data_IF_196701242677
#
_entry.id   IF_196701242677
#
_cell.length_a   1.000
_cell.length_b   1.000
_cell.length_c   1.000
_cell.angle_alpha   90.00
_cell.angle_beta   90.00
_cell.angle_gamma   90.00
#
_symmetry.space_group_name_H-M   'P 1'
#
loop_
_entity.id
_entity.type
_entity.pdbx_description
1 polymer ?
#
# COMPACT_ATOMS: atom_id res chain seq x y z
N UNK A 1 -26.72 -17.12 -104.40
CA UNK A 1 -24.93 -16.70 -103.26
C UNK A 1 -25.59 -15.49 -102.28
N UNK A 2 -26.22 -15.84 -101.25
CA UNK A 2 -25.99 -15.16 -100.22
C UNK A 2 -24.80 -14.86 -99.21
N UNK A 3 -24.38 -14.04 -98.83
CA UNK A 3 -23.33 -13.70 -97.63
C UNK A 3 -24.07 -13.80 -96.34
N UNK A 4 -23.96 -14.32 -95.54
CA UNK A 4 -24.31 -14.12 -93.75
C UNK A 4 -23.24 -13.34 -93.37
N UNK A 5 -23.81 -12.09 -92.88
CA UNK A 5 -23.13 -11.59 -91.63
C UNK A 5 -22.99 -11.94 -90.51
N UNK A 6 -22.33 -12.81 -89.80
CA UNK A 6 -22.64 -13.07 -87.89
C UNK A 6 -21.67 -11.49 -87.34
N UNK A 7 -23.06 -11.02 -86.93
CA UNK A 7 -22.52 -10.14 -85.64
C UNK A 7 -22.26 -10.94 -84.38
N UNK A 8 -20.73 -10.63 -84.16
CA UNK A 8 -20.41 -10.64 -82.81
C UNK A 8 -21.01 -9.88 -81.92
N UNK A 9 -21.85 -9.90 -80.49
CA UNK A 9 -21.94 -9.14 -79.77
C UNK A 9 -21.13 -9.43 -78.38
N UNK A 10 -20.19 -8.47 -78.21
CA UNK A 10 -19.37 -8.51 -77.12
C UNK A 10 -19.60 -8.15 -75.61
N UNK A 11 -20.52 -8.56 -74.98
CA UNK A 11 -21.01 -8.30 -73.40
C UNK A 11 -19.50 -8.06 -72.37
N UNK A 12 -19.53 -7.11 -72.50
CA UNK A 12 -18.59 -6.50 -71.12
C UNK A 12 -19.64 -6.22 -69.87
N UNK A 13 -19.03 -7.28 -69.19
CA UNK A 13 -19.56 -7.39 -67.47
C UNK A 13 -18.45 -6.64 -66.76
N UNK A 14 -19.17 -5.42 -66.69
CA UNK A 14 -18.45 -4.83 -65.77
C UNK A 14 -18.95 -5.33 -64.41
N UNK A 15 -17.48 -5.78 -63.42
CA UNK A 15 -17.51 -6.30 -62.06
C UNK A 15 -17.68 -4.73 -61.04
N UNK A 16 -18.56 -4.46 -60.88
CA UNK A 16 -18.70 -3.39 -59.27
C UNK A 16 -18.11 -4.03 -58.37
N UNK A 17 -16.43 -3.73 -58.17
CA UNK A 17 -15.94 -4.02 -57.10
C UNK A 17 -16.46 -3.02 -55.69
N UNK A 18 -17.43 -3.11 -54.64
CA UNK A 18 -18.12 -2.32 -53.63
C UNK A 18 -16.85 -3.03 -52.71
N UNK A 19 -16.14 -2.07 -52.40
CA UNK A 19 -15.64 -1.89 -50.84
C UNK A 19 -16.41 -1.93 -49.85
N UNK A 20 -15.87 -3.82 -49.50
CA UNK A 20 -16.73 -4.33 -48.13
C UNK A 20 -16.09 -3.60 -47.17
N UNK A 21 -16.82 -2.55 -46.29
CA UNK A 21 -16.48 -2.70 -45.26
C UNK A 21 -16.27 -4.28 -44.19
N UNK A 22 -14.69 -4.14 -43.82
CA UNK A 22 -14.72 -5.35 -43.20
C UNK A 22 -15.02 -4.83 -41.98
N UNK A 23 -15.72 -5.43 -41.01
CA UNK A 23 -15.87 -5.01 -39.54
C UNK A 23 -14.06 -5.55 -38.93
N UNK A 24 -13.18 -3.99 -38.74
CA UNK A 24 -12.01 -4.10 -37.77
C UNK A 24 -12.84 -4.97 -36.68
N UNK A 25 -12.45 -6.61 -36.58
CA UNK A 25 -12.20 -7.05 -35.33
C UNK A 25 -11.28 -7.00 -34.32
N UNK A 26 -11.26 -5.68 -33.86
CA UNK A 26 -10.03 -5.18 -32.71
C UNK A 26 -9.59 -6.72 -32.33
N UNK A 27 -8.44 -7.20 -32.55
CA UNK A 27 -7.64 -8.26 -32.15
C UNK A 27 -7.83 -8.70 -30.97
N UNK A 28 -8.74 -9.55 -29.99
CA UNK A 28 -8.76 -10.31 -29.19
C UNK A 28 -7.47 -10.03 -28.01
N UNK A 29 -6.44 -10.46 -28.99
CA UNK A 29 -5.23 -10.88 -28.57
C UNK A 29 -4.34 -9.84 -27.74
N UNK A 30 -4.58 -8.65 -27.47
CA UNK A 30 -3.79 -8.11 -26.67
C UNK A 30 -4.31 -7.44 -25.26
N UNK A 31 -5.33 -8.09 -24.96
CA UNK A 31 -5.58 -7.99 -23.47
C UNK A 31 -5.05 -8.98 -22.44
N UNK A 32 -4.07 -8.52 -21.39
CA UNK A 32 -3.67 -8.98 -20.18
C UNK A 32 -3.98 -9.01 -19.00
N UNK A 33 -4.23 -10.35 -19.18
CA UNK A 33 -5.05 -10.36 -17.98
C UNK A 33 -5.87 -11.76 -17.55
N UNK A 34 -6.81 -11.84 -16.59
CA UNK A 34 -6.66 -11.16 -15.50
C UNK A 34 -5.49 -11.22 -14.70
N UNK A 35 -5.57 -10.15 -13.74
CA UNK A 35 -4.45 -9.57 -12.21
C UNK A 35 -5.36 -9.43 -11.42
N UNK A 36 -5.17 -9.71 -10.40
CA UNK A 36 -5.64 -9.40 -8.59
C UNK A 36 -5.17 -8.81 -8.04
N UNK A 37 -5.24 -7.59 -8.18
CA UNK A 37 -4.64 -6.62 -7.39
C UNK A 37 -5.67 -6.29 -6.02
N UNK A 38 -4.86 -6.39 -4.72
CA UNK A 38 -5.01 -5.85 -3.36
C UNK A 38 -4.34 -5.47 -2.80
N UNK A 39 -5.00 -4.52 -1.73
CA UNK A 39 -4.20 -3.72 -0.58
C UNK A 39 -4.56 -4.26 0.65
N UNK A 40 -3.62 -3.73 1.64
CA UNK A 40 -3.94 -3.55 3.05
C UNK A 40 -5.33 -2.87 3.80
N UNK A 41 -5.95 -2.54 4.64
CA UNK A 41 -7.26 -2.38 4.78
C UNK A 41 -6.98 -0.56 5.02
N UNK A 42 -5.73 0.05 5.41
CA UNK A 42 -5.35 1.17 6.16
C UNK A 42 -5.50 2.14 4.80
N UNK A 43 -5.45 3.47 5.35
CA UNK A 43 -5.63 4.34 4.02
C UNK A 43 -4.24 4.51 2.95
N UNK A 44 -2.98 4.50 3.60
CA UNK A 44 -1.94 4.56 2.41
C UNK A 44 -2.07 2.89 1.85
N UNK A 45 -2.46 1.67 2.36
CA UNK A 45 -2.71 0.34 1.82
C UNK A 45 -3.70 0.39 0.40
N UNK A 46 -4.82 1.25 0.66
CA UNK A 46 -5.89 1.90 -0.27
C UNK A 46 -5.53 2.65 -1.47
N UNK A 47 -4.57 3.87 -0.88
CA UNK A 47 -3.71 4.86 -2.34
C UNK A 47 -3.02 4.06 -3.01
N UNK A 48 -1.80 3.05 -2.23
CA UNK A 48 -0.95 2.34 -3.30
C UNK A 48 -1.93 1.53 -4.18
N UNK A 49 -2.59 0.73 -3.31
CA UNK A 49 -3.37 -0.64 -4.16
C UNK A 49 -3.98 -0.37 -5.38
N UNK A 50 -4.98 1.26 -5.06
CA UNK A 50 -5.64 1.86 -6.04
C UNK A 50 -4.23 2.82 -7.59
N UNK A 51 -3.20 3.38 -7.09
CA UNK A 51 -2.55 3.16 -7.59
C UNK A 51 -1.74 1.69 -8.68
N UNK A 52 -1.14 1.07 -8.01
CA UNK A 52 -1.53 -0.52 -8.82
C UNK A 52 -2.27 -0.80 -10.06
N UNK A 53 -3.36 -0.77 -9.74
CA UNK A 53 -4.65 -1.03 -10.58
C UNK A 53 -5.00 -0.06 -11.70
N UNK A 54 -4.06 1.56 -11.15
CA UNK A 54 -4.96 2.34 -12.32
C UNK A 54 -3.47 2.13 -13.23
N UNK A 55 -2.25 2.06 -12.88
CA UNK A 55 -1.68 1.63 -13.57
C UNK A 55 -1.20 0.13 -14.67
N UNK A 56 -1.95 -0.35 -13.89
CA UNK A 56 -1.93 -1.88 -14.71
C UNK A 56 -3.04 -1.41 -15.95
N UNK A 57 -4.28 -1.11 -15.60
CA UNK A 57 -5.52 -0.91 -16.13
C UNK A 57 -5.04 0.04 -17.89
N UNK A 58 -4.57 1.51 -17.92
CA UNK A 58 -3.93 2.50 -18.32
C UNK A 58 -2.70 0.95 -19.42
N UNK A 59 -2.10 0.11 -18.78
CA UNK A 59 -1.10 -0.39 -19.55
C UNK A 59 -2.33 -1.62 -20.42
N UNK A 60 -3.30 -1.70 -20.52
CA UNK A 60 -4.13 -3.02 -21.29
C UNK A 60 -4.69 -3.96 -20.31
N UNK A 61 -4.27 -4.11 -18.67
CA UNK A 61 -4.74 -5.39 -18.26
C UNK A 61 -5.92 -5.27 -17.83
N UNK A 62 -6.95 -6.33 -17.81
CA UNK A 62 -7.82 -6.64 -16.62
C UNK A 62 -7.23 -6.94 -15.81
N UNK A 63 -7.70 -5.60 -14.92
CA UNK A 63 -7.70 -5.88 -13.26
C UNK A 63 -8.78 -5.94 -12.60
N UNK A 64 -8.95 -6.87 -11.56
CA UNK A 64 -9.74 -7.70 -10.75
C UNK A 64 -9.33 -6.77 -9.49
N UNK A 65 -10.21 -6.34 -8.46
CA UNK A 65 -10.49 -5.39 -7.37
C UNK A 65 -10.16 -6.11 -6.68
N UNK A 66 -9.51 -6.18 -5.19
CA UNK A 66 -9.66 -6.47 -4.07
C UNK A 66 -8.94 -5.53 -2.90
N UNK A 67 -8.67 -4.35 -3.31
CA UNK A 67 -8.28 -3.19 -2.57
C UNK A 67 -9.10 -3.19 -1.24
N UNK A 68 -8.38 -2.96 -0.26
CA UNK A 68 -8.78 -3.01 1.23
C UNK A 68 -9.31 -4.34 1.73
N UNK A 69 -8.62 -5.38 1.43
CA UNK A 69 -8.77 -6.88 1.51
C UNK A 69 -8.80 -7.32 3.18
N UNK A 70 -7.50 -6.72 3.95
CA UNK A 70 -7.95 -6.78 5.54
C UNK A 70 -6.64 -6.34 6.04
N UNK A 71 -6.03 -6.88 7.08
CA UNK A 71 -4.74 -6.83 7.84
C UNK A 71 -3.79 -7.50 7.09
N UNK A 72 -2.52 -7.24 7.53
CA UNK A 72 -0.94 -8.40 6.98
C UNK A 72 -0.94 -9.70 6.90
N UNK A 73 -2.11 -10.76 8.53
CA UNK A 73 -2.16 -11.81 8.06
C UNK A 73 -3.04 -12.08 6.94
N UNK A 74 -4.12 -11.83 6.76
CA UNK A 74 -5.12 -12.00 5.95
C UNK A 74 -4.59 -11.82 4.03
N UNK A 75 -4.03 -10.99 4.04
CA UNK A 75 -3.62 -10.65 2.83
C UNK A 75 -1.90 -11.26 2.71
N UNK A 76 -1.19 -11.29 3.59
CA UNK A 76 -0.08 -12.13 3.37
C UNK A 76 -0.47 -14.03 3.06
N UNK A 77 -1.32 -14.52 3.51
CA UNK A 77 -1.65 -15.66 3.52
C UNK A 77 -2.91 -15.87 2.04
N UNK A 78 -3.00 -14.73 1.52
CA UNK A 78 -4.31 -14.47 0.28
C UNK A 78 -2.91 -14.60 -0.61
N UNK A 79 -1.97 -13.74 -1.09
CA UNK A 79 -1.12 -13.89 -1.91
C UNK A 79 -0.61 -15.11 -1.96
N UNK A 80 0.05 -15.85 -0.95
CA UNK A 80 0.74 -17.15 -0.82
C UNK A 80 -0.33 -18.39 -1.37
N UNK A 81 -1.28 -18.54 -0.90
CA UNK A 81 -2.58 -19.19 -1.64
C UNK A 81 -2.69 -18.90 -2.90
N UNK A 82 -2.46 -17.72 -3.58
CA UNK A 82 -2.46 -17.61 -4.97
C UNK A 82 -3.92 -16.93 -5.10
N UNK A 83 -4.86 -16.24 -3.97
CA UNK A 83 -6.00 -15.73 -4.30
C UNK A 83 -5.87 -14.37 -5.07
N UNK A 84 -4.81 -13.76 -4.61
CA UNK A 84 -4.33 -12.27 -5.30
C UNK A 84 -3.18 -12.76 -5.70
N UNK A 85 -2.49 -11.41 -6.61
CA UNK A 85 -1.43 -11.59 -7.28
C UNK A 85 -0.39 -10.14 -7.29
N UNK A 86 -0.95 -9.55 -6.90
CA UNK A 86 -0.09 -8.19 -6.35
C UNK A 86 -0.87 -7.41 -4.87
N UNK A 87 0.34 -6.92 -4.34
CA UNK A 87 -0.47 -5.92 -3.69
C UNK A 87 0.83 -5.22 -3.02
N UNK A 88 0.61 -3.64 -2.32
CA UNK A 88 1.72 -3.44 -1.69
C UNK A 88 2.08 -3.60 -0.27
N UNK A 89 3.19 -4.03 0.06
CA UNK A 89 3.74 -4.72 1.39
C UNK A 89 4.89 -3.53 1.41
N UNK A 90 5.51 -4.28 3.15
CA UNK A 90 6.30 -3.14 3.74
C UNK A 90 7.61 -3.92 4.22
N UNK A 91 8.71 -3.50 3.48
CA UNK A 91 10.17 -4.35 3.94
C UNK A 91 10.18 -4.93 5.30
N UNK A 92 9.45 -4.10 6.37
CA UNK A 92 10.28 -4.53 7.84
C UNK A 92 9.28 -5.34 8.28
N UNK A 93 8.02 -6.00 7.44
CA UNK A 93 7.11 -6.96 7.83
C UNK A 93 7.78 -8.24 7.67
N UNK A 94 8.99 -8.35 6.35
CA UNK A 94 10.05 -9.62 6.50
C UNK A 94 10.52 -9.84 7.97
N UNK A 95 10.89 -9.01 9.37
CA UNK A 95 11.42 -9.81 10.64
C UNK A 95 10.18 -10.45 11.14
N UNK A 96 9.02 -9.97 10.36
CA UNK A 96 7.68 -11.09 10.92
C UNK A 96 7.49 -11.92 10.47
N UNK A 97 7.40 -11.79 9.28
CA UNK A 97 7.17 -13.41 8.23
C UNK A 97 8.58 -14.45 8.16
N UNK A 98 9.74 -13.70 8.75
CA UNK A 98 10.95 -14.45 8.65
C UNK A 98 11.48 -14.43 10.06
N UNK A 99 11.29 -15.54 10.95
CA UNK A 99 11.43 -15.14 12.57
C UNK A 99 13.21 -15.64 12.39
N UNK A 100 13.66 -16.11 11.72
CA UNK A 100 15.28 -16.73 11.81
C UNK A 100 15.99 -15.67 11.16
N UNK A 101 15.98 -14.67 11.51
CA UNK A 101 16.75 -13.31 10.72
C UNK A 101 17.38 -12.38 11.61
N UNK A 102 18.57 -12.18 11.12
CA UNK A 102 19.25 -10.79 11.94
C UNK A 102 18.48 -9.66 12.53
N UNK A 103 17.98 -8.92 13.48
CA UNK A 103 16.93 -8.23 13.68
C UNK A 103 17.48 -6.93 12.95
N UNK A 104 18.76 -6.74 13.30
CA UNK A 104 19.68 -5.47 12.97
C UNK A 104 19.33 -5.30 11.28
N UNK A 105 19.64 -6.91 10.48
CA UNK A 105 19.17 -6.01 9.05
C UNK A 105 17.56 -5.88 8.80
N UNK A 106 16.53 -5.41 9.97
CA UNK A 106 15.46 -4.77 9.22
C UNK A 106 15.64 -3.32 9.97
N UNK A 107 16.32 -2.67 10.27
CA UNK A 107 16.39 -1.68 10.70
C UNK A 107 17.80 -0.79 9.93
N UNK A 108 17.95 -1.15 8.58
CA UNK A 108 18.42 -0.72 7.14
C UNK A 108 17.44 -0.90 6.19
N UNK A 109 17.33 0.06 5.42
CA UNK A 109 15.87 0.17 4.66
C UNK A 109 16.88 -1.21 3.24
N UNK A 110 17.84 -0.82 2.92
CA UNK A 110 18.58 -1.60 1.83
C UNK A 110 18.80 -3.06 1.78
N UNK A 111 19.44 -3.35 3.52
CA UNK A 111 19.41 -4.45 3.90
C UNK A 111 17.88 -5.67 4.51
N UNK A 112 17.00 -4.91 4.94
CA UNK A 112 16.01 -5.10 5.10
C UNK A 112 15.07 -5.43 3.61
N UNK A 113 15.11 -4.57 2.57
CA UNK A 113 14.48 -4.85 1.46
C UNK A 113 15.17 -6.49 0.92
N UNK A 114 17.14 -5.92 0.85
CA UNK A 114 17.61 -6.99 -0.04
C UNK A 114 17.05 -8.82 0.78
N UNK A 115 16.91 -8.54 2.03
CA UNK A 115 17.11 -9.85 3.19
C UNK A 115 15.31 -10.39 2.56
N UNK A 116 14.34 -9.16 2.73
CA UNK A 116 13.04 -9.96 2.83
C UNK A 116 12.25 -10.44 0.91
N UNK A 117 13.36 -9.64 0.22
CA UNK A 117 13.22 -10.04 -1.58
C UNK A 117 13.57 -11.51 -1.58
N UNK A 118 14.89 -11.92 -0.76
CA UNK A 118 15.53 -13.08 -1.57
C UNK A 118 14.58 -14.08 -0.49
N UNK A 119 14.45 -14.35 0.74
CA UNK A 119 13.71 -15.20 1.76
C UNK A 119 12.23 -15.53 0.85
N UNK A 120 11.31 -14.20 0.77
CA UNK A 120 10.03 -14.47 -0.10
C UNK A 120 10.63 -15.11 -1.60
N UNK A 121 11.13 -14.83 -2.37
CA UNK A 121 11.44 -15.42 -3.25
C UNK A 121 11.58 -16.61 -3.05
N UNK A 122 12.80 -17.07 -2.27
CA UNK A 122 13.01 -18.76 -1.93
C UNK A 122 11.72 -19.75 -1.88
N UNK A 123 11.00 -18.97 -0.70
CA UNK A 123 10.24 -19.79 0.53
C UNK A 123 8.73 -19.67 -0.34
N UNK A 124 8.18 -18.85 -1.27
CA UNK A 124 7.03 -18.63 -1.66
C UNK A 124 6.95 -18.49 -2.72
N UNK A 125 8.34 -17.68 -3.67
CA UNK A 125 8.20 -17.62 -5.12
C UNK A 125 7.55 -16.05 -5.10
N UNK A 126 7.74 -15.44 -4.27
CA UNK A 126 7.03 -13.60 -4.43
C UNK A 126 8.63 -12.91 -4.77
N UNK A 127 7.70 -12.08 -5.31
CA UNK A 127 9.10 -11.11 -6.01
C UNK A 127 9.00 -9.84 -5.25
N UNK A 128 9.66 -9.27 -4.78
CA UNK A 128 9.85 -7.65 -4.21
C UNK A 128 10.02 -6.58 -5.22
N UNK A 129 9.16 -6.06 -5.92
CA UNK A 129 9.76 -4.76 -6.75
C UNK A 129 10.65 -3.70 -6.19
N UNK A 130 10.95 -2.78 -6.47
CA UNK A 130 11.36 -1.61 -5.62
C UNK A 130 10.76 -0.46 -4.64
N UNK A 131 11.02 -0.61 -3.51
CA UNK A 131 10.41 0.22 -2.40
C UNK A 131 10.55 1.18 -2.57
N UNK A 132 9.00 1.97 -2.23
CA UNK A 132 8.94 3.82 -2.01
C UNK A 132 10.35 4.32 -1.18
N UNK A 133 11.12 5.03 -0.90
CA UNK A 133 11.94 5.63 -0.10
C UNK A 133 11.14 6.65 1.17
N UNK A 134 10.13 5.79 1.36
CA UNK A 134 9.74 6.31 2.56
C UNK A 134 9.32 5.54 3.81
N UNK A 135 9.42 5.62 5.17
CA UNK A 135 9.63 4.73 5.73
C UNK A 135 8.06 5.07 6.94
N UNK A 136 7.01 3.79 6.51
CA UNK A 136 5.78 3.73 7.25
C UNK A 136 6.02 3.31 8.38
N UNK A 137 7.08 3.51 9.39
CA UNK A 137 7.10 2.46 10.68
C UNK A 137 5.93 3.03 11.53
N UNK A 138 5.92 1.82 12.47
CA UNK A 138 5.15 2.22 13.73
C UNK A 138 5.67 3.12 14.55
N UNK A 139 4.46 4.31 14.84
CA UNK A 139 4.82 5.12 16.12
C UNK A 139 3.50 5.30 16.92
N UNK A 140 3.82 5.90 17.94
CA UNK A 140 3.15 6.66 18.69
C UNK A 140 2.69 8.10 19.52
N UNK A 141 1.89 8.72 19.39
CA UNK A 141 1.56 9.82 19.09
C UNK A 141 0.70 10.70 20.36
N UNK A 142 0.97 11.65 20.45
CA UNK A 142 0.55 12.23 21.51
C UNK A 142 -0.28 13.15 21.43
N UNK A 143 -1.52 13.59 22.26
CA UNK A 143 -2.17 15.30 22.13
C UNK A 143 -1.02 15.85 22.35
N UNK A 144 -1.12 17.30 21.61
CA UNK A 144 -0.27 18.44 21.67
C UNK A 144 -0.12 18.94 23.23
N UNK A 145 -1.57 19.19 23.57
CA UNK A 145 -1.77 20.05 24.91
C UNK A 145 -1.12 18.94 25.98
N UNK A 146 -1.55 17.72 25.98
CA UNK A 146 -0.95 16.65 27.18
C UNK A 146 0.69 16.57 26.44
N UNK A 147 1.40 16.70 25.59
CA UNK A 147 2.68 16.80 25.02
C UNK A 147 3.23 18.09 25.88
N UNK A 148 2.80 19.07 25.67
CA UNK A 148 3.42 20.13 26.31
C UNK A 148 2.95 20.21 27.60
N UNK A 149 2.06 20.13 28.08
CA UNK A 149 1.90 20.24 29.68
C UNK A 149 2.81 19.50 30.47
N UNK A 150 2.98 17.72 29.78
CA UNK A 150 3.97 16.88 30.93
C UNK A 150 5.09 16.63 30.11
N UNK A 151 5.39 18.00 29.56
CA UNK A 151 6.91 17.38 28.70
C UNK A 151 7.12 15.89 27.97
N UNK A 152 5.61 15.21 27.11
CA UNK A 152 6.23 13.79 26.81
C UNK A 152 6.83 14.42 25.19
N UNK A 153 7.96 13.84 24.63
CA UNK A 153 8.59 14.29 23.54
C UNK A 153 9.13 12.97 23.01
N UNK A 154 9.41 11.97 23.86
CA UNK A 154 9.91 10.45 23.05
C UNK A 154 9.14 9.35 24.06
N UNK A 155 9.20 8.13 23.43
CA UNK A 155 8.71 7.40 23.97
C UNK A 155 9.44 7.07 26.03
N UNK A 156 10.71 6.96 26.20
CA UNK A 156 11.11 7.34 27.12
C UNK A 156 10.40 8.19 28.08
N UNK A 157 9.83 9.28 27.80
CA UNK A 157 8.69 10.39 28.90
C UNK A 157 7.15 9.80 28.38
N UNK A 158 7.02 9.02 27.75
CA UNK A 158 5.50 7.90 27.70
C UNK A 158 5.73 7.03 29.16
N UNK A 159 7.16 6.53 29.00
CA UNK A 159 7.24 5.71 29.72
C UNK A 159 7.56 5.70 31.30
N UNK A 160 7.75 6.98 31.24
CA UNK A 160 7.93 7.92 32.73
C UNK A 160 6.43 8.28 33.69
N UNK A 161 6.23 8.73 32.47
CA UNK A 161 4.74 9.62 32.66
C UNK A 161 3.80 8.55 32.94
N UNK A 162 3.40 7.24 32.43
CA UNK A 162 2.55 6.06 33.04
C UNK A 162 3.09 5.29 33.73
N UNK A 163 4.95 5.06 34.40
CA UNK A 163 5.02 4.66 35.80
C UNK A 163 4.63 5.90 36.50
N UNK A 164 4.55 7.03 36.33
CA UNK A 164 4.48 7.75 37.37
C UNK A 164 2.65 8.01 37.63
N UNK A 165 1.96 7.17 37.37
CA UNK A 165 0.55 7.07 37.65
C UNK A 165 0.13 8.24 36.73
N UNK A 166 0.49 8.96 35.56
CA UNK A 166 -0.18 9.63 34.63
C UNK A 166 -1.18 8.86 33.78
N UNK A 167 -2.34 10.18 33.51
CA UNK A 167 -3.58 8.68 32.81
C UNK A 167 -3.30 8.79 31.18
N UNK A 168 -2.72 7.66 30.98
CA UNK A 168 -2.36 7.04 29.87
C UNK A 168 -3.90 6.13 28.98
N UNK A 169 -4.12 6.54 28.11
CA UNK A 169 -4.94 6.13 27.43
C UNK A 169 -4.83 5.51 25.61
N UNK A 170 -4.59 4.67 25.26
CA UNK A 170 -3.82 4.64 23.75
C UNK A 170 -5.36 3.94 23.13
N UNK A 171 -5.02 4.84 21.68
CA UNK A 171 -5.84 3.43 20.78
C UNK A 171 -5.31 3.15 19.72
N UNK A 172 -5.64 1.77 19.37
CA UNK A 172 -4.83 1.10 18.46
C UNK A 172 -5.34 0.19 17.79
N UNK A 173 -4.56 -0.46 16.83
CA UNK A 173 -5.69 -1.14 16.46
C UNK A 173 -5.14 -2.86 16.88
N UNK A 174 -6.33 -3.99 16.25
CA UNK A 174 -5.92 -5.25 17.15
C UNK A 174 -4.27 -5.66 16.68
N UNK A 175 -3.73 -6.04 15.54
CA UNK A 175 -2.80 -5.74 15.29
C UNK A 175 -1.55 -5.14 15.89
N UNK A 176 -1.71 -3.83 16.14
CA UNK A 176 -0.60 -3.08 16.95
C UNK A 176 -0.43 -3.65 17.99
N UNK A 177 -1.47 -3.85 18.68
CA UNK A 177 -1.94 -4.23 20.34
C UNK A 177 -0.95 -5.70 20.12
N UNK A 178 -1.60 -6.48 19.72
CA UNK A 178 -0.97 -7.77 19.98
C UNK A 178 0.54 -8.58 19.34
N UNK A 179 0.73 -8.17 18.13
CA UNK A 179 1.88 -8.12 17.77
C UNK A 179 3.32 -7.92 18.38
N UNK A 180 4.19 -9.04 18.33
CA UNK A 180 5.44 -8.89 19.23
C UNK A 180 6.19 -7.87 18.80
N UNK A 181 6.36 -7.71 17.59
CA UNK A 181 7.27 -6.51 17.22
C UNK A 181 6.59 -5.35 17.10
N UNK A 182 5.38 -5.12 17.96
CA UNK A 182 4.31 -3.61 17.55
C UNK A 182 4.63 -2.78 19.37
N UNK A 183 3.60 -2.57 19.48
CA UNK A 183 2.95 -2.28 20.55
C UNK A 183 4.00 -3.13 22.43
N UNK A 184 4.19 -4.40 22.00
CA UNK A 184 4.61 -5.16 23.42
C UNK A 184 6.07 -4.76 22.84
N UNK A 185 6.79 -4.93 21.56
CA UNK A 185 8.37 -4.35 21.78
C UNK A 185 8.34 -2.96 22.18
N UNK A 186 7.62 -2.02 21.97
CA UNK A 186 7.92 -1.00 22.50
C UNK A 186 7.63 -0.89 24.27
N UNK A 187 7.08 -1.54 24.75
CA UNK A 187 6.48 -1.96 26.23
C UNK A 187 7.83 -2.54 26.76
N UNK A 188 8.46 -3.54 26.04
CA UNK A 188 9.62 -4.14 27.00
C UNK A 188 10.78 -3.42 26.73
N UNK A 189 10.87 -2.62 25.56
CA UNK A 189 12.15 -1.87 25.07
C UNK A 189 12.00 -0.62 26.31
N UNK A 190 11.34 -0.04 26.32
CA UNK A 190 11.25 1.52 26.94
C UNK A 190 10.73 1.32 28.99
N UNK A 191 10.38 -0.35 29.16
CA UNK A 191 10.20 -0.53 30.24
C UNK A 191 8.46 0.07 30.50
N UNK A 192 7.63 -0.03 29.96
CA UNK A 192 6.10 0.28 30.30
C UNK A 192 5.39 -0.84 29.94
N UNK A 193 4.09 -0.62 30.75
CA UNK A 193 2.87 -1.83 30.18
C UNK A 193 1.45 -0.70 30.47
N UNK A 194 0.98 -1.26 29.12
CA UNK A 194 -0.71 -0.71 29.26
C UNK A 194 -1.61 -1.85 29.34
N UNK A 195 -1.99 -1.59 30.30
CA UNK A 195 -3.52 -2.54 30.96
C UNK A 195 -4.36 -2.53 29.56
N UNK A 196 -5.71 -3.66 29.71
CA UNK A 196 -6.93 -3.68 28.85
C UNK A 196 -7.61 -2.47 29.05
N UNK A 197 -7.39 -1.92 30.36
CA UNK A 197 -8.42 -0.33 30.40
C UNK A 197 -7.55 0.63 29.68
N UNK A 198 -6.42 0.96 29.46
CA UNK A 198 -5.88 2.05 28.85
C UNK A 198 -5.33 1.94 27.61
N UNK A 199 -6.16 1.21 26.91
CA UNK A 199 -6.25 0.46 25.52
C UNK A 199 -7.76 0.88 25.03
N UNK A 200 -7.76 1.94 24.12
CA UNK A 200 -9.10 1.57 22.80
C UNK A 200 -8.58 0.62 21.81
N UNK A 201 -9.25 -0.66 21.31
CA UNK A 201 -8.70 -1.46 20.41
C UNK A 201 -9.68 -1.41 19.42
N UNK A 202 -9.00 -1.05 17.87
CA UNK A 202 -10.14 -0.73 17.49
C UNK A 202 -9.24 -1.72 15.91
N UNK A 203 -10.74 -2.51 15.24
CA UNK A 203 -10.83 -3.44 13.94
C UNK A 203 -9.80 -2.57 12.79
N UNK A 204 -9.06 -3.35 12.42
CA UNK A 204 -8.76 -2.93 11.11
C UNK A 204 -7.66 -2.37 11.00
N UNK A 205 -6.65 -1.92 11.21
CA UNK A 205 -5.63 -0.86 11.33
C UNK A 205 -5.52 0.33 10.93
N UNK A 206 -6.62 0.70 10.96
CA UNK A 206 -6.18 2.27 10.25
C UNK A 206 -6.18 3.30 10.90
N UNK A 207 -4.68 4.26 10.58
CA UNK A 207 -4.60 5.00 12.06
C UNK A 207 -5.53 6.40 11.88
N UNK A 208 -5.87 6.79 10.71
CA UNK A 208 -6.83 7.88 10.39
C UNK A 208 -8.26 7.34 12.07
N UNK A 209 -8.83 6.25 12.27
CA UNK A 209 -9.33 6.40 13.26
C UNK A 209 -8.81 6.72 14.59
N UNK A 210 -7.69 5.84 14.92
CA UNK A 210 -6.90 5.88 15.83
C UNK A 210 -7.01 7.36 16.83
N UNK A 211 -5.91 8.06 15.62
CA UNK A 211 -5.58 9.30 15.81
C UNK A 211 -6.58 10.35 16.10
N UNK A 212 -7.93 10.10 15.17
CA UNK A 212 -9.46 11.04 15.66
C UNK A 212 -9.66 10.32 17.05
N UNK A 213 -10.21 9.36 16.92
CA UNK A 213 -9.98 8.82 18.91
C UNK A 213 -9.39 9.53 19.71
N UNK A 214 -8.01 10.04 19.62
CA UNK A 214 -6.62 11.22 20.51
C UNK A 214 -7.26 12.08 20.34
N UNK A 215 -7.55 12.79 18.82
CA UNK A 215 -7.38 13.96 18.83
C UNK A 215 -8.97 14.53 19.65
N UNK A 216 -9.89 13.65 19.67
CA UNK A 216 -11.43 13.66 20.04
C UNK A 216 -11.76 13.49 21.55
N UNK A 217 -10.03 12.51 22.04
CA UNK A 217 -10.65 12.21 23.17
C UNK A 217 -11.56 11.32 23.48
N UNK A 218 -11.86 10.82 22.78
CA UNK A 218 -12.97 9.82 22.68
C UNK A 218 -13.03 8.39 23.83
N UNK A 219 -13.33 8.59 24.93
CA UNK A 219 -13.33 7.47 25.96
C UNK A 219 -11.80 7.80 26.65
N UNK A 220 -11.73 9.11 26.98
CA UNK A 220 -10.44 9.57 27.29
C UNK A 220 -8.88 9.07 26.79
N UNK A 221 -8.98 8.80 25.32
CA UNK A 221 -7.62 8.38 24.73
C UNK A 221 -7.05 9.50 24.71
N UNK A 222 -5.61 9.69 24.66
CA UNK A 222 -5.08 10.96 24.76
C UNK A 222 -3.87 10.38 24.01
N UNK A 223 -3.29 9.03 23.63
CA UNK A 223 -2.11 8.58 22.89
C UNK A 223 -3.18 7.61 21.62
N UNK A 224 -2.21 7.41 20.55
CA UNK A 224 -2.45 6.88 18.82
C UNK A 224 -1.56 6.22 18.43
N UNK A 225 -1.74 5.34 17.96
CA UNK A 225 -0.99 4.49 17.54
C UNK A 225 -1.29 5.32 15.79
N UNK A 226 0.14 5.73 15.68
CA UNK A 226 0.22 6.02 14.42
C UNK A 226 1.26 5.76 13.32
N UNK A 227 1.20 6.54 11.97
CA UNK A 227 2.23 5.49 10.94
C UNK A 227 3.48 6.62 10.44
N UNK A 228 4.51 6.43 10.39
CA UNK A 228 5.89 7.41 9.78
C UNK A 228 4.82 7.96 8.21
N UNK A 229 4.33 7.98 7.58
CA UNK A 229 4.01 8.01 6.90
C UNK A 229 2.29 9.50 6.58
N UNK A 230 1.85 8.84 7.80
CA UNK A 230 0.61 9.50 8.19
C UNK A 230 0.77 10.91 8.35
N UNK A 231 -0.12 11.77 7.08
CA UNK A 231 0.08 12.97 6.93
C UNK A 231 -1.01 14.31 8.27
N UNK A 232 -1.99 13.61 8.75
CA UNK A 232 -3.35 13.92 9.47
C UNK A 232 -2.86 14.51 10.73
N UNK A 233 -1.87 13.81 11.29
CA UNK A 233 -0.91 14.34 12.80
C UNK A 233 -0.99 15.56 13.33
N UNK A 234 -0.35 16.90 12.06
CA UNK A 234 -0.19 17.93 12.77
C UNK A 234 -1.72 18.40 12.57
N UNK A 235 -2.59 18.41 11.33
CA UNK A 235 -4.09 18.88 11.25
C UNK A 235 -4.65 18.29 12.81
N UNK A 236 -4.75 17.14 13.34
CA UNK A 236 -5.26 16.45 14.21
C UNK A 236 -4.88 17.19 15.71
N UNK A 237 -3.67 18.03 15.80
CA UNK A 237 -3.62 18.76 16.54
C UNK A 237 -2.75 17.22 17.48
N UNK A 238 -1.96 16.48 17.09
CA UNK A 238 -1.22 15.54 17.63
C UNK A 238 0.52 15.77 16.92
N UNK A 239 1.26 14.77 17.83
CA UNK A 239 2.89 14.81 17.70
C UNK A 239 3.22 13.13 17.79
N UNK A 240 4.17 12.84 16.58
CA UNK A 240 4.61 11.83 17.14
C UNK A 240 5.73 11.49 18.25
N UNK A 241 5.75 10.89 18.90
CA UNK A 241 7.11 10.70 19.94
C UNK A 241 8.09 9.90 19.41
N UNK A 242 9.33 10.26 19.76
CA UNK A 242 10.61 10.29 19.48
C UNK A 242 11.11 8.54 19.57
N UNK A 243 11.49 7.22 18.83
CA UNK A 243 11.83 6.27 19.03
C UNK A 243 13.16 6.62 19.36
N UNK A 244 13.90 7.16 20.62
CA UNK A 244 15.16 6.78 20.58
C UNK A 244 16.05 5.84 20.95
N UNK A 245 15.18 4.46 20.99
CA UNK A 245 15.88 3.45 20.96
C UNK A 245 16.13 2.52 19.77
N UNK A 246 15.38 3.17 18.61
CA UNK A 246 15.14 2.37 17.20
C UNK A 246 14.46 1.14 17.35
N UNK A 247 13.28 0.99 18.02
CA UNK A 247 12.61 -0.22 18.63
C UNK A 247 12.17 -1.11 17.09
N UNK A 248 11.45 -0.14 16.09
CA UNK A 248 10.50 -0.32 15.10
C UNK A 248 11.96 -0.42 13.63
N UNK A 249 11.07 -1.68 12.54
CA UNK A 249 12.36 -1.91 11.34
C UNK A 249 11.57 -0.82 10.58
N UNK A 250 12.70 -0.38 9.64
CA UNK A 250 12.13 0.80 9.00
C UNK A 250 11.48 -0.33 7.87
N UNK A 251 10.15 0.11 7.34
CA UNK A 251 8.78 -0.30 6.53
C UNK A 251 8.88 1.01 5.54
N UNK A 252 9.47 0.14 4.30
CA UNK A 252 9.28 0.94 2.86
C UNK A 252 7.98 0.30 1.90
N UNK A 253 7.26 0.76 1.31
CA UNK A 253 6.34 0.39 0.84
C UNK A 253 6.70 -0.19 -0.56
N UNK A 254 6.50 -1.54 -0.97
CA UNK A 254 7.07 -2.01 -2.11
C UNK A 254 5.76 -2.99 -3.04
N UNK A 255 5.50 -2.95 -4.34
CA UNK A 255 4.94 -3.70 -4.95
C UNK A 255 4.76 -5.06 -4.68
N UNK A 256 4.67 -6.30 -4.06
CA UNK A 256 4.82 -7.31 -4.15
C UNK A 256 4.27 -8.12 -5.16
N UNK A 257 5.08 -9.10 -6.09
CA UNK A 257 3.80 -9.80 -7.20
C UNK A 257 4.40 -11.23 -7.16
N UNK A 258 3.52 -12.26 -7.05
CA UNK A 258 3.36 -13.75 -7.17
C UNK A 258 4.61 -13.60 -8.46
N UNK A 259 5.14 -14.73 -8.22
CA UNK A 259 6.79 -15.22 -9.62
C UNK A 259 6.11 -15.63 -10.56
N UNK A 260 5.39 -16.58 -11.03
CA UNK A 260 4.51 -16.83 -12.22
C UNK A 260 4.09 -15.72 -12.71
N UNK A 261 2.96 -15.20 -12.00
CA UNK A 261 2.62 -13.72 -12.98
C UNK A 261 3.50 -13.03 -13.84
N UNK A 262 4.72 -12.71 -12.28
CA UNK A 262 5.40 -11.92 -13.47
C UNK A 262 6.83 -12.42 -14.42
N UNK A 263 6.50 -13.27 -14.28
CA UNK A 263 7.03 -14.32 -15.03
C UNK A 263 6.37 -14.42 -16.34
N UNK A 264 5.15 -14.66 -16.47
CA UNK A 264 4.18 -14.44 -17.59
C UNK A 264 3.98 -13.04 -17.95
N UNK A 265 4.10 -11.86 -17.49
CA UNK A 265 3.64 -10.21 -17.47
C UNK A 265 4.89 -9.78 -17.23
N UNK A 266 6.11 -10.06 -17.57
CA UNK A 266 7.44 -9.38 -16.78
C UNK A 266 7.08 -7.85 -16.78
N UNK A 267 6.62 -6.91 -17.81
CA UNK A 267 6.45 -5.47 -18.24
C UNK A 267 5.78 -5.26 -16.58
N UNK A 268 4.89 -5.81 -15.84
CA UNK A 268 4.37 -5.48 -14.99
C UNK A 268 5.66 -4.14 -13.77
N UNK A 269 7.19 -4.64 -13.58
CA UNK A 269 8.03 -3.99 -13.25
C UNK A 269 8.24 -2.90 -13.56
N UNK A 270 7.79 -2.93 -14.90
CA UNK A 270 8.55 -1.21 -15.60
C UNK A 270 7.30 -0.32 -15.50
N UNK A 271 6.18 -1.29 -15.65
CA UNK A 271 5.00 0.00 -15.05
C UNK A 271 4.95 -0.10 -13.61
N UNK A 272 5.40 -0.53 -12.79
CA UNK A 272 5.07 -0.07 -11.45
C UNK A 272 6.65 0.18 -10.48
N UNK A 273 7.62 0.31 -11.11
CA UNK A 273 8.83 0.63 -10.41
C UNK A 273 9.06 2.10 -10.17
N UNK A 274 8.72 2.60 -11.61
CA UNK A 274 9.09 4.07 -11.42
C UNK A 274 7.91 5.20 -10.24
N UNK A 275 6.98 4.68 -10.43
CA UNK A 275 5.71 4.57 -9.29
C UNK A 275 6.14 4.91 -7.88
N UNK A 276 6.20 3.39 -7.63
CA UNK A 276 7.14 3.50 -5.92
C UNK A 276 8.24 4.42 -5.89
N UNK A 277 9.28 4.22 -6.53
CA UNK A 277 10.65 5.35 -6.64
C UNK A 277 9.94 6.35 -6.21
N UNK A 278 9.11 7.17 -6.80
CA UNK A 278 8.67 8.44 -6.84
C UNK A 278 7.76 9.03 -5.87
N UNK A 279 7.85 7.75 -4.20
CA UNK A 279 6.76 8.17 -3.51
C UNK A 279 7.81 8.43 -2.40
N UNK A 280 8.17 9.84 -2.16
CA UNK A 280 9.32 10.04 -1.15
C UNK A 280 7.97 10.20 0.58
N UNK A 281 8.61 10.63 1.55
CA UNK A 281 8.10 10.65 2.84
C UNK A 281 7.38 11.99 2.61
N UNK A 282 7.30 12.72 2.08
CA UNK A 282 6.22 14.05 2.31
C UNK A 282 5.55 14.16 1.33
N UNK A 283 6.03 12.97 0.17
CA UNK A 283 4.86 13.30 -1.01
C UNK A 283 3.69 12.22 -0.42
N UNK A 284 4.17 10.69 0.35
CA UNK A 284 3.12 9.93 1.06
C UNK A 284 2.26 10.94 2.33
N UNK A 285 2.96 11.17 3.18
CA UNK A 285 2.66 11.99 3.73
C UNK A 285 1.37 13.07 3.54
N UNK A 286 1.53 13.58 2.03
CA UNK A 286 0.67 14.57 2.04
C UNK A 286 -0.68 13.85 1.03
N UNK A 287 -0.06 12.74 0.44
CA UNK A 287 -1.25 12.00 -0.30
C UNK A 287 -2.59 11.60 0.57
N UNK A 288 -1.53 11.07 1.73
CA UNK A 288 -2.90 9.91 2.73
C UNK A 288 -3.98 11.34 3.68
N UNK A 289 -2.77 12.34 3.96
CA UNK A 289 -3.59 13.94 4.07
C UNK A 289 -4.71 14.01 3.40
N UNK A 290 -4.87 13.98 2.22
CA UNK A 290 -5.64 14.31 1.04
C UNK A 290 -7.12 13.39 1.50
N UNK A 291 -6.60 11.99 1.94
CA UNK A 291 -7.83 11.03 1.99
C UNK A 291 -8.42 10.82 4.04
N UNK A 292 -7.00 10.83 4.87
CA UNK A 292 -7.86 11.13 5.94
C UNK A 292 -8.23 12.94 6.66
N UNK A 293 -8.06 13.34 6.42
CA UNK A 293 -8.18 14.93 6.18
C UNK A 293 -9.16 15.40 5.23
N UNK A 294 -9.14 15.24 4.19
CA UNK A 294 -10.15 16.31 3.45
C UNK A 294 -11.40 15.00 3.00
N UNK A 295 -11.24 13.73 3.23
CA UNK A 295 -12.19 13.10 2.60
C UNK A 295 -12.32 12.33 1.25
N UNK A 296 -10.88 13.00 0.60
CA UNK A 296 -10.93 12.13 -0.52
C UNK A 296 -11.06 10.60 -0.77
N UNK A 297 -11.31 10.26 -1.84
CA UNK A 297 -11.53 8.56 -2.26
C UNK A 297 -9.38 8.20 -2.84
N UNK A 298 -9.43 7.39 -1.87
CA UNK A 298 -8.05 6.99 -2.57
C UNK A 298 -7.65 6.86 -3.90
N UNK A 299 -8.63 6.64 -5.00
CA UNK A 299 -8.40 6.47 -6.29
C UNK A 299 -8.71 7.65 -6.60
N UNK A 300 -9.59 8.96 -6.19
CA UNK A 300 -9.43 10.12 -6.88
C UNK A 300 -7.50 10.64 -6.51
N UNK A 301 -7.47 10.34 -5.09
CA UNK A 301 -6.07 10.85 -4.60
C UNK A 301 -4.57 10.42 -6.05
N UNK A 302 -4.80 8.82 -6.28
CA UNK A 302 -4.08 8.28 -6.58
C UNK A 302 -4.60 8.57 -7.75
N UNK A 303 -5.42 8.83 -8.74
CA UNK A 303 -5.22 9.06 -10.41
C UNK A 303 -4.67 10.67 -10.59
N UNK A 304 -5.24 11.36 -9.30
CA UNK A 304 -4.57 12.77 -9.35
C UNK A 304 -3.18 12.73 -9.58
N UNK A 305 -2.54 12.45 -8.62
CA UNK A 305 -1.50 11.93 -8.68
C UNK A 305 -0.47 11.22 -9.78
N UNK A 306 -0.63 10.30 -10.19
CA UNK A 306 -0.28 9.67 -11.46
C UNK A 306 -0.01 10.44 -12.90
N UNK A 307 -1.61 10.99 -12.89
CA UNK A 307 -1.65 11.84 -13.83
C UNK A 307 -0.42 13.07 -13.67
N UNK A 308 -0.26 13.96 -12.56
CA UNK A 308 0.27 14.99 -12.12
C UNK A 308 1.80 14.70 -12.40
N UNK A 309 2.42 13.56 -12.45
CA UNK A 309 3.50 12.94 -12.38
C UNK A 309 3.50 12.36 -14.09
N UNK A 310 2.57 12.30 -14.65
CA UNK A 310 2.63 11.79 -16.30
C UNK A 310 2.80 10.42 -16.30
N UNK A 311 2.28 9.53 -15.43
CA UNK A 311 2.34 8.22 -15.50
C UNK A 311 1.20 7.43 -15.90
N UNK A 312 0.42 8.23 -16.24
CA UNK A 312 -1.21 8.13 -16.48
C UNK A 312 -1.38 9.27 -18.10
N UNK A 313 -1.80 9.02 -18.50
CA UNK A 313 -2.20 9.89 -20.00
C UNK A 313 -3.35 10.22 -19.22
#
# INVERSE_FOLDING_TARGET
MSKSKIIILLAVTILLCTPGVYPQYASAADQKGPVTVASKIDTEGALLGQMIMLMLRDSGFEVKDKTEFGPTDLIRKAIINGEIDIYPEYTGNGGFFFSNTDPAAWKDAWKGYKTVSKLDLEANRIVWLKPAPANNTWAIAVRKDLSAKENIKTLADLARYAQGGGAVKLAGSEEFVSRPDALPAFEKAYGFHLTKRQLLVLSGGNTAQTEKAAADGTDGVNFAMAYGTDGSLAALGLKVLEDTKGVQPVYEPAPIVRGTVLKKYPRIQTILEPVFISLDLETLQTLNARIAVEGQMASTVAEKYLRSKGFLK
#
